data_IF_698446854894
#
_entry.id   IF_698446854894
#
_cell.length_a   1.000
_cell.length_b   1.000
_cell.length_c   1.000
_cell.angle_alpha   90.00
_cell.angle_beta   90.00
_cell.angle_gamma   90.00
#
_symmetry.space_group_name_H-M   'P 1'
#
loop_
_entity.id
_entity.type
_entity.pdbx_description
1 polymer ?
#
# COMPACT_ATOMS: atom_id res chain seq x y z
N UNK A 1 12.84 -6.58 1.56
CA UNK A 1 13.13 -5.15 2.48
C UNK A 1 11.99 -4.31 2.05
N UNK A 2 11.82 -3.40 2.91
CA UNK A 2 10.72 -2.57 2.37
C UNK A 2 11.52 -1.05 3.26
N UNK A 3 11.34 0.15 2.50
CA UNK A 3 11.39 1.58 2.76
C UNK A 3 10.33 2.38 3.18
N UNK A 4 10.06 3.24 3.76
CA UNK A 4 9.11 4.29 4.00
C UNK A 4 9.55 5.53 4.26
N UNK A 5 8.87 6.77 3.77
CA UNK A 5 9.29 8.12 3.99
C UNK A 5 8.12 8.64 4.90
N UNK A 6 8.78 9.00 6.61
CA UNK A 6 8.08 9.53 7.61
C UNK A 6 7.45 10.46 7.16
N UNK A 7 7.95 11.98 6.16
CA UNK A 7 6.99 12.94 6.51
C UNK A 7 5.70 13.00 4.98
N UNK A 8 5.42 11.30 4.56
CA UNK A 8 4.39 11.31 3.45
C UNK A 8 3.17 10.52 4.13
N UNK A 9 2.24 10.96 4.00
CA UNK A 9 0.82 10.04 4.58
C UNK A 9 0.53 8.74 4.16
N UNK A 10 1.23 8.37 3.26
CA UNK A 10 1.30 6.75 2.61
C UNK A 10 2.61 6.53 1.42
N UNK A 11 3.63 6.27 2.31
CA UNK A 11 4.70 5.91 1.11
C UNK A 11 5.37 4.72 1.24
N UNK A 12 5.11 3.52 0.66
CA UNK A 12 5.82 2.59 0.79
C UNK A 12 6.80 1.98 -0.70
N UNK A 13 7.61 1.31 -0.55
CA UNK A 13 8.88 0.83 -1.34
C UNK A 13 8.77 -0.55 -1.00
N UNK A 14 8.59 -1.68 -1.71
CA UNK A 14 9.36 -3.28 -1.32
C UNK A 14 10.17 -3.37 -2.57
N UNK A 15 11.34 -4.26 -2.44
CA UNK A 15 12.02 -5.06 -3.27
C UNK A 15 11.31 -6.34 -3.48
N UNK A 16 10.20 -7.02 -3.05
CA UNK A 16 9.37 -8.22 -3.68
C UNK A 16 8.61 -7.82 -4.33
N UNK A 17 7.72 -9.04 -4.67
CA UNK A 17 6.74 -9.16 -5.50
C UNK A 17 5.59 -9.06 -4.53
N UNK A 18 4.86 -8.05 -4.20
CA UNK A 18 3.09 -8.07 -3.08
C UNK A 18 2.06 -8.77 -4.34
N UNK A 19 2.10 -8.23 -5.34
CA UNK A 19 1.11 -8.74 -6.66
C UNK A 19 1.03 -10.13 -6.82
N UNK A 20 2.40 -10.85 -6.45
CA UNK A 20 2.17 -12.29 -6.68
C UNK A 20 1.22 -13.16 -5.99
N UNK A 21 1.40 -12.50 -4.62
CA UNK A 21 1.25 -12.89 -3.35
C UNK A 21 -0.79 -12.71 -3.09
N UNK A 22 -1.33 -11.74 -4.01
CA UNK A 22 -2.32 -11.00 -3.63
C UNK A 22 -3.35 -12.07 -4.28
N UNK A 23 -4.67 -11.87 -3.74
CA UNK A 23 -5.62 -12.60 -4.15
C UNK A 23 -7.05 -11.91 -4.13
N UNK A 24 -8.35 -12.62 -4.60
CA UNK A 24 -9.39 -11.65 -4.55
C UNK A 24 -10.11 -11.69 -3.33
N UNK A 25 -9.84 -12.69 -2.85
CA UNK A 25 -10.35 -12.93 -1.76
C UNK A 25 -9.39 -12.91 -0.59
N UNK A 26 -8.44 -12.67 -0.44
CA UNK A 26 -7.06 -12.05 0.37
C UNK A 26 -6.16 -11.24 -0.44
N UNK A 27 -6.56 -10.05 -0.67
CA UNK A 27 -5.59 -8.74 -1.26
C UNK A 27 -4.69 -8.60 -0.33
N UNK A 28 -3.34 -8.28 -1.14
CA UNK A 28 -2.49 -8.28 -0.32
C UNK A 28 -2.31 -6.70 0.38
N UNK A 29 -1.83 -6.69 1.75
CA UNK A 29 -2.45 -5.45 2.57
C UNK A 29 -1.76 -4.15 1.86
N UNK A 30 -0.35 -4.06 1.28
CA UNK A 30 0.10 -3.13 0.64
C UNK A 30 -1.00 -2.42 -0.36
N UNK A 31 -1.35 -3.22 -0.97
CA UNK A 31 -2.79 -2.42 -2.21
C UNK A 31 -4.05 -2.16 -1.02
N UNK A 32 -4.37 -2.36 -0.32
CA UNK A 32 -5.21 -2.24 0.68
C UNK A 32 -4.94 -1.07 1.04
N UNK A 33 -3.74 -0.80 2.20
CA UNK A 33 -3.01 0.60 2.22
C UNK A 33 -3.06 1.71 1.42
N UNK A 34 -2.15 1.25 0.37
CA UNK A 34 -2.27 2.31 -0.59
C UNK A 34 -3.54 3.04 -1.20
N UNK A 35 -4.67 2.20 -1.41
CA UNK A 35 -6.36 2.55 -2.18
C UNK A 35 -6.86 3.58 -1.02
N UNK A 36 -6.97 2.87 0.64
CA UNK A 36 -7.24 3.38 1.69
C UNK A 36 -6.79 4.83 2.08
N UNK A 37 -5.38 4.66 1.70
CA UNK A 37 -4.83 6.61 1.69
C UNK A 37 -5.06 7.12 0.98
N UNK A 38 -5.37 7.23 -0.74
CA UNK A 38 -6.04 7.18 -1.83
C UNK A 38 -7.47 7.73 -1.46
N UNK A 39 -8.19 6.98 -0.87
CA UNK A 39 -9.85 7.40 -0.72
C UNK A 39 -9.86 8.20 0.38
N UNK A 40 -8.66 8.06 1.78
CA UNK A 40 -8.34 9.52 2.99
C UNK A 40 -8.23 10.59 1.86
N UNK A 41 -7.33 11.10 1.45
CA UNK A 41 -6.66 11.94 0.48
C UNK A 41 -7.90 12.29 -0.26
N UNK A 42 -8.76 11.85 -0.96
CA UNK A 42 -9.98 12.72 -1.81
C UNK A 42 -10.61 12.96 -0.72
N UNK A 43 -10.96 12.75 0.47
CA UNK A 43 -12.38 13.18 1.23
C UNK A 43 -11.78 13.95 1.99
N UNK A 44 -10.30 14.01 2.24
CA UNK A 44 -9.78 15.23 2.94
C UNK A 44 -9.76 16.61 1.91
#
# INVERSE_FOLDING_TARGET
>A
EIIELNNHPWFVAAQFHPELQSRPERPHPLFCGLIGAALEKRQA
#
